data_IF_383668490806
#
_entry.id   IF_383668490806
#
_cell.length_a   1.000
_cell.length_b   1.000
_cell.length_c   1.000
_cell.angle_alpha   90.00
_cell.angle_beta   90.00
_cell.angle_gamma   90.00
#
_symmetry.space_group_name_H-M   'P 1'
#
loop_
_entity.id
_entity.type
_entity.pdbx_description
1 polymer ?
#
# COMPACT_ATOMS: atom_id res chain seq x y z
N UNK A 1 7.20 9.10 7.62
CA UNK A 1 5.76 8.94 6.86
C UNK A 1 4.91 8.48 7.35
N UNK A 2 3.66 9.02 7.59
CA UNK A 2 2.70 8.76 8.04
C UNK A 2 2.10 7.66 7.29
N UNK A 3 2.09 7.09 6.17
CA UNK A 3 1.29 6.16 5.92
C UNK A 3 2.15 4.69 5.84
N UNK A 4 1.46 3.79 6.22
CA UNK A 4 2.88 2.55 6.00
C UNK A 4 1.38 1.51 5.16
N UNK A 5 2.51 0.46 4.31
CA UNK A 5 1.46 0.06 3.04
C UNK A 5 2.19 -1.56 3.94
N UNK A 6 0.60 -2.02 4.56
CA UNK A 6 0.70 -3.49 4.64
C UNK A 6 0.43 -4.64 4.08
N UNK A 7 0.56 -4.12 2.96
CA UNK A 7 0.46 -4.88 1.77
C UNK A 7 1.00 -6.43 2.07
N UNK A 8 2.33 -6.32 2.26
CA UNK A 8 2.95 -7.70 2.18
C UNK A 8 2.73 -8.41 3.10
N UNK A 9 2.18 -8.02 4.39
CA UNK A 9 1.18 -8.56 5.20
C UNK A 9 0.79 -9.49 5.20
N UNK A 10 -0.62 -8.65 4.69
CA UNK A 10 -1.40 -9.42 4.01
C UNK A 10 -1.61 -10.75 3.07
N UNK A 11 -0.62 -10.13 2.15
CA UNK A 11 -0.55 -11.44 1.20
C UNK A 11 0.58 -12.37 2.22
N UNK A 12 1.40 -12.75 2.95
CA UNK A 12 1.90 -13.45 3.62
C UNK A 12 0.56 -14.30 4.33
N UNK A 13 -0.58 -13.42 5.11
CA UNK A 13 -1.75 -14.02 5.53
C UNK A 13 -2.75 -14.70 4.58
N UNK A 14 -2.64 -14.21 3.23
CA UNK A 14 -3.46 -14.86 2.49
C UNK A 14 -1.94 -16.08 1.47
N UNK A 15 -1.01 -16.05 1.53
CA UNK A 15 -0.29 -17.01 1.18
C UNK A 15 -0.26 -16.66 -0.80
N UNK A 16 -0.85 -15.61 -0.98
CA UNK A 16 -0.57 -15.24 -2.39
C UNK A 16 1.04 -14.54 -2.70
N UNK A 17 1.25 -14.77 -3.97
CA UNK A 17 2.48 -13.95 -4.47
C UNK A 17 2.49 -12.92 -4.79
N UNK A 18 3.42 -12.29 -5.37
CA UNK A 18 3.56 -10.71 -5.73
C UNK A 18 2.82 -11.20 -7.31
N UNK A 19 3.39 -11.92 -8.27
CA UNK A 19 2.99 -12.25 -9.62
C UNK A 19 1.81 -12.79 -9.57
N UNK A 20 1.13 -13.55 -8.65
CA UNK A 20 -0.18 -13.96 -8.12
C UNK A 20 -1.16 -12.83 -8.35
N UNK A 21 -1.07 -11.74 -7.18
CA UNK A 21 -1.75 -10.59 -6.91
C UNK A 21 -1.99 -10.06 -8.06
N UNK A 22 -0.78 -9.49 -8.39
CA UNK A 22 -0.68 -8.61 -9.78
C UNK A 22 -1.74 -9.00 -11.12
N UNK A 23 -1.43 -10.48 -11.06
CA UNK A 23 -2.59 -11.04 -12.66
C UNK A 23 -3.58 -10.90 -11.80
N UNK A 24 -3.96 -11.25 -10.46
CA UNK A 24 -5.85 -11.26 -10.55
C UNK A 24 -6.26 -9.72 -10.25
N UNK A 25 -4.81 -8.82 -10.30
CA UNK A 25 -5.82 -6.99 -9.43
C UNK A 25 -5.15 -6.35 -11.22
N UNK A 26 -4.71 -7.19 -11.81
CA UNK A 26 -4.57 -6.75 -13.45
C UNK A 26 -4.01 -5.59 -13.68
N UNK A 27 -2.50 -5.75 -12.86
CA UNK A 27 -1.56 -4.42 -12.75
C UNK A 27 -0.81 -4.95 -12.96
N UNK A 28 0.95 -4.12 -13.38
CA UNK A 28 1.94 -4.52 -14.04
C UNK A 28 3.12 -5.57 -12.47
N UNK A 29 3.33 -6.18 -12.36
CA UNK A 29 4.41 -6.73 -11.85
C UNK A 29 4.96 -5.68 -10.64
N UNK A 30 5.61 -4.68 -11.70
CA UNK A 30 6.61 -3.71 -11.26
C UNK A 30 5.62 -2.75 -10.31
N UNK A 31 4.52 -2.03 -10.97
CA UNK A 31 3.43 -1.28 -10.29
C UNK A 31 3.07 -1.79 -8.83
N UNK A 32 2.81 -3.34 -8.76
CA UNK A 32 2.47 -3.93 -7.38
C UNK A 32 3.64 -4.05 -6.56
N UNK A 33 4.91 -4.22 -6.88
CA UNK A 33 5.90 -4.25 -6.03
C UNK A 33 6.36 -3.04 -5.86
N UNK A 34 5.70 -2.00 -6.38
CA UNK A 34 6.41 0.01 -6.19
C UNK A 34 4.97 -0.25 -4.89
N UNK A 35 3.88 -0.38 -4.97
CA UNK A 35 3.03 -0.70 -3.86
C UNK A 35 3.67 -1.48 -2.66
N UNK A 36 3.64 -2.55 -2.72
CA UNK A 36 4.18 -3.69 -1.79
C UNK A 36 5.06 -2.33 -1.01
N UNK A 37 6.33 -2.54 -1.72
CA UNK A 37 7.47 -1.62 -0.85
C UNK A 37 7.15 -0.41 -0.53
N UNK A 38 6.45 0.14 -1.02
CA UNK A 38 5.74 1.69 -0.44
C UNK A 38 6.52 2.74 -0.96
N UNK A 39 6.95 2.57 -2.37
CA UNK A 39 7.32 3.59 -3.74
C UNK A 39 6.27 4.51 -3.95
N UNK A 40 5.46 3.61 -4.20
CA UNK A 40 4.55 4.03 -4.65
C UNK A 40 3.49 5.43 -4.34
N UNK A 41 3.62 6.60 -4.42
CA UNK A 41 2.92 7.81 -4.13
C UNK A 41 1.46 7.90 -4.38
N UNK A 42 1.04 7.75 -4.78
CA UNK A 42 -0.52 7.19 -4.90
C UNK A 42 -1.03 5.60 -5.22
N UNK A 43 -2.59 5.14 -4.79
CA UNK A 43 -2.91 3.99 -5.46
C UNK A 43 -4.74 4.36 -5.68
N UNK A 44 -5.03 4.13 -6.64
CA UNK A 44 -6.36 4.50 -7.11
C UNK A 44 -7.77 3.66 -6.52
N UNK A 45 -8.37 4.45 -6.03
CA UNK A 45 -9.89 3.63 -5.50
C UNK A 45 -9.92 2.44 -6.45
N UNK A 46 -9.94 2.07 -7.68
CA UNK A 46 -10.39 0.91 -8.33
C UNK A 46 -8.92 0.28 -8.01
N UNK A 47 -7.87 0.15 -8.05
CA UNK A 47 -6.87 -0.87 -7.86
C UNK A 47 -7.21 -1.28 -6.23
N UNK A 48 -7.04 -0.35 -5.50
CA UNK A 48 -7.61 -0.62 -3.71
C UNK A 48 -9.04 -1.70 -3.68
N UNK A 49 -9.66 -1.48 -4.39
CA UNK A 49 -10.97 -1.87 -4.35
C UNK A 49 -10.43 -3.39 -4.93
N UNK A 50 -9.91 -3.54 -6.35
CA UNK A 50 -9.77 -4.81 -6.66
C UNK A 50 -8.26 -5.28 -5.44
N UNK A 51 -7.47 -5.20 -5.17
CA UNK A 51 -7.18 -6.10 -4.04
C UNK A 51 -7.83 -6.26 -2.71
N UNK A 52 -7.86 -5.11 -2.16
CA UNK A 52 -9.22 -5.51 -0.99
C UNK A 52 -10.02 -7.23 -1.74
N UNK A 53 -10.61 -7.24 -2.48
CA UNK A 53 -11.66 -8.20 -3.07
C UNK A 53 -10.72 -8.99 -3.45
N UNK A 54 -9.53 -9.40 -3.69
CA UNK A 54 -8.75 -10.42 -4.16
C UNK A 54 -8.21 -11.36 -2.69
N UNK A 55 -7.98 -10.15 -1.86
CA UNK A 55 -6.98 -10.49 -0.37
C UNK A 55 -8.51 -10.73 0.40
N UNK A 56 -9.71 -10.55 0.48
CA UNK A 56 -10.69 -10.83 1.23
C UNK A 56 -10.29 -9.90 2.76
N UNK A 57 -10.22 -8.53 2.23
CA UNK A 57 -9.57 -7.53 3.68
C UNK A 57 -10.36 -6.11 2.98
N UNK A 58 -9.95 -5.39 4.27
CA UNK A 58 -10.65 -3.88 4.21
C UNK A 58 -9.59 -2.98 3.62
N UNK A 59 -9.57 -1.90 3.51
CA UNK A 59 -8.45 -1.07 3.00
C UNK A 59 -8.06 -0.96 4.11
N UNK A 60 -8.29 -0.21 5.52
CA UNK A 60 -7.41 -0.29 6.56
C UNK A 60 -6.86 -1.72 6.93
N UNK A 61 -6.79 -2.40 6.46
CA UNK A 61 -5.83 -3.97 6.57
C UNK A 61 -4.72 -4.41 5.61
N UNK A 62 -4.46 -2.55 4.58
CA UNK A 62 -3.51 -2.87 3.74
C UNK A 62 -3.07 -1.24 3.61
N UNK A 63 -3.39 -0.30 4.89
CA UNK A 63 -2.99 1.04 4.48
C UNK A 63 -3.48 1.48 6.25
N UNK A 64 -2.06 2.25 6.73
CA UNK A 64 -2.15 2.55 8.18
C UNK A 64 -1.31 3.69 8.02
N UNK A 65 -2.15 4.64 8.75
CA UNK A 65 -1.46 6.21 9.01
C UNK A 65 -1.36 5.85 10.82
N UNK A 66 0.09 6.15 10.96
CA UNK A 66 0.84 6.24 11.86
C UNK A 66 1.09 7.60 12.33
N UNK A 67 1.45 8.26 13.50
CA UNK A 67 2.13 9.03 13.46
C UNK A 67 3.61 9.00 13.57
N UNK A 68 4.23 9.34 12.59
CA UNK A 68 5.96 9.47 12.89
C UNK A 68 6.30 10.23 14.04
N UNK A 69 7.41 9.56 15.04
CA UNK A 69 7.69 10.14 15.77
C UNK A 69 8.99 10.87 15.20
N UNK A 70 9.25 10.76 14.38
CA UNK A 70 10.30 11.39 13.66
C UNK A 70 9.86 12.90 13.01
N UNK A 71 10.32 13.98 13.74
CA UNK A 71 10.13 15.40 13.44
C UNK A 71 10.97 15.76 12.17
N UNK A 72 11.59 15.45 11.57
CA UNK A 72 11.81 15.72 10.04
C UNK A 72 10.87 15.55 9.29
N UNK A 73 10.39 14.21 9.50
CA UNK A 73 9.20 13.84 8.42
C UNK A 73 7.95 14.58 8.74
N UNK A 74 7.65 15.03 9.82
CA UNK A 74 6.97 16.22 10.12
C UNK A 74 6.56 17.42 9.33
N UNK A 75 8.23 18.03 9.66
CA UNK A 75 8.55 19.52 9.04
C UNK A 75 8.74 19.36 7.37
N UNK A 76 8.36 18.41 6.79
CA UNK A 76 8.77 18.04 5.75
C UNK A 76 7.17 17.85 5.25
N UNK A 77 6.31 17.90 5.98
CA UNK A 77 4.68 17.10 5.30
C UNK A 77 4.34 18.59 5.46
N UNK A 78 4.70 19.46 6.77
CA UNK A 78 4.47 20.77 6.56
C UNK A 78 4.75 21.25 5.17
N UNK A 79 6.03 21.53 4.85
CA UNK A 79 6.32 22.25 4.42
C UNK A 79 5.42 22.12 2.85
N UNK A 80 5.31 20.69 2.71
CA UNK A 80 4.86 19.93 1.50
C UNK A 80 3.53 20.54 1.36
N UNK A 81 2.88 20.69 2.17
CA UNK A 81 1.70 20.65 1.99
C UNK A 81 0.88 21.36 1.83
N UNK A 82 0.92 21.76 1.37
CA UNK A 82 0.83 22.64 0.79
C UNK A 82 -0.10 22.84 0.22
#
# INVERSE_FOLDING_TARGET
MGIIVNLDVMMAKRKISLGELSSKVNITLANMSNLKTGKAKAIRFSTLEAICKVLDCQPGDILEYTEDSNTEDLNKLEGENN
#
